data_IF_121157251710
#
_entry.id   IF_121157251710
#
_cell.length_a   1.000
_cell.length_b   1.000
_cell.length_c   1.000
_cell.angle_alpha   90.00
_cell.angle_beta   90.00
_cell.angle_gamma   90.00
#
_symmetry.space_group_name_H-M   'P 1'
#
loop_
_entity.id
_entity.type
_entity.pdbx_description
1 polymer ?
#
# COMPACT_ATOMS: atom_id res chain seq x y z
N UNK A 1 -20.73 -6.09 3.26
CA UNK A 1 -20.67 -5.41 4.61
C UNK A 1 -19.18 -4.51 4.15
N UNK A 2 -19.15 -3.01 4.37
CA UNK A 2 -18.09 -2.58 3.69
C UNK A 2 -16.92 -2.18 4.80
N UNK A 3 -15.95 -2.37 5.16
CA UNK A 3 -14.93 -2.48 6.06
C UNK A 3 -14.74 -1.14 5.95
N UNK A 4 -14.79 -0.30 7.22
CA UNK A 4 -14.70 1.17 7.84
C UNK A 4 -13.28 1.70 7.18
N UNK A 5 -12.74 2.39 6.76
CA UNK A 5 -11.84 2.75 6.53
C UNK A 5 -10.75 4.12 7.51
N UNK A 6 -10.28 4.39 8.15
CA UNK A 6 -9.86 5.50 8.90
C UNK A 6 -8.24 5.61 8.30
N UNK A 7 -7.87 4.94 8.35
CA UNK A 7 -6.09 5.60 7.63
C UNK A 7 -5.90 4.27 6.52
N UNK A 8 -5.16 4.59 5.72
CA UNK A 8 -3.87 3.38 4.94
C UNK A 8 -2.24 4.51 5.61
N UNK A 9 -1.79 3.53 6.13
CA UNK A 9 -0.42 3.08 6.25
C UNK A 9 0.55 2.67 5.22
N UNK A 10 0.97 2.73 4.42
CA UNK A 10 1.79 2.04 3.42
C UNK A 10 2.89 2.13 4.09
N UNK A 11 3.73 0.61 3.48
CA UNK A 11 5.43 0.66 3.79
C UNK A 11 6.01 0.41 2.70
N UNK A 12 7.27 1.32 2.49
CA UNK A 12 7.73 1.58 1.52
C UNK A 12 8.81 0.21 1.62
N UNK A 13 9.67 0.33 0.16
CA UNK A 13 10.83 -1.12 0.31
C UNK A 13 10.28 -2.49 1.02
N UNK A 14 9.24 -2.70 0.94
CA UNK A 14 9.02 -3.87 1.60
C UNK A 14 9.39 -5.33 0.81
N UNK A 15 8.85 -4.95 -0.17
CA UNK A 15 8.96 -6.09 -1.79
C UNK A 15 10.98 -5.80 -1.96
N UNK A 16 11.27 -7.10 -1.88
CA UNK A 16 12.83 -7.03 -1.99
C UNK A 16 12.99 -7.11 -3.40
N UNK A 17 12.85 -7.39 -4.49
CA UNK A 17 12.77 -7.27 -5.98
C UNK A 17 12.73 -5.93 -6.15
N UNK A 18 11.43 -4.98 -6.09
CA UNK A 18 11.15 -3.91 -6.26
C UNK A 18 12.75 -3.03 -4.93
N UNK A 19 13.08 -2.82 -4.30
CA UNK A 19 13.88 -2.45 -4.13
C UNK A 19 15.26 -2.73 -4.78
N UNK A 20 15.41 -4.05 -5.13
CA UNK A 20 16.95 -3.98 -6.32
C UNK A 20 16.69 -3.25 -7.61
N UNK A 21 15.53 -3.41 -7.85
CA UNK A 21 15.02 -2.70 -9.16
C UNK A 21 14.97 -1.14 -9.40
N UNK A 22 14.75 -0.44 -8.21
CA UNK A 22 15.28 1.11 -7.69
C UNK A 22 16.39 1.15 -7.43
N UNK A 23 17.34 0.44 -7.30
CA UNK A 23 18.89 0.57 -7.09
C UNK A 23 18.97 0.71 -5.11
N UNK A 24 18.24 -0.42 -4.23
CA UNK A 24 18.32 0.07 -2.95
C UNK A 24 18.72 -1.51 -2.02
N UNK A 25 19.30 -1.09 -1.34
CA UNK A 25 19.65 -2.58 -0.40
C UNK A 25 17.91 -3.40 0.22
N UNK A 26 17.62 -3.93 0.01
CA UNK A 26 16.74 -4.30 0.89
C UNK A 26 16.85 -3.85 2.28
N UNK A 27 16.78 -3.07 3.04
CA UNK A 27 17.02 -2.75 4.76
C UNK A 27 15.53 -3.64 5.30
N UNK A 28 15.98 -4.44 6.13
CA UNK A 28 14.88 -5.33 6.74
C UNK A 28 15.09 -4.12 8.34
N UNK A 29 15.80 -2.64 8.36
CA UNK A 29 15.39 -2.66 9.44
C UNK A 29 13.97 -1.96 9.89
N UNK A 30 14.36 -0.73 9.95
CA UNK A 30 13.50 0.21 10.63
C UNK A 30 12.23 0.90 9.54
N UNK A 31 11.34 0.22 9.07
CA UNK A 31 10.39 0.12 8.07
C UNK A 31 9.79 1.32 7.77
N UNK A 32 9.79 2.21 6.13
CA UNK A 32 9.71 3.28 5.75
C UNK A 32 8.22 3.60 5.82
N UNK A 33 7.38 4.09 7.02
CA UNK A 33 6.11 4.77 6.41
C UNK A 33 5.76 5.78 5.78
N UNK A 34 4.69 5.59 5.29
CA UNK A 34 4.08 6.72 4.51
C UNK A 34 2.44 6.41 4.54
N UNK A 35 1.29 7.22 4.46
CA UNK A 35 -0.17 7.64 4.75
C UNK A 35 -0.68 7.87 3.15
N UNK A 36 -1.51 7.53 2.70
CA UNK A 36 -2.21 7.55 1.88
C UNK A 36 -4.05 7.83 2.98
N UNK A 37 -4.68 9.29 2.22
CA UNK A 37 -6.09 9.50 2.61
C UNK A 37 -7.26 8.34 2.66
N UNK A 38 -7.57 7.92 3.22
CA UNK A 38 -8.73 7.12 3.42
C UNK A 38 -9.92 7.51 2.14
N UNK A 39 -10.05 8.52 1.44
CA UNK A 39 -10.49 8.82 0.37
C UNK A 39 -10.15 8.69 -0.51
N UNK A 40 -8.77 8.24 -0.75
CA UNK A 40 -8.19 8.00 -1.67
C UNK A 40 -8.42 6.68 -2.35
N UNK A 41 -9.29 5.95 -1.86
CA UNK A 41 -9.84 4.75 -2.11
C UNK A 41 -10.60 4.58 -3.28
N UNK A 42 -10.44 3.58 -4.08
CA UNK A 42 -11.28 3.12 -5.26
C UNK A 42 -11.49 1.64 -5.21
N UNK A 43 -12.85 1.52 -4.73
CA UNK A 43 -13.56 0.10 -4.70
C UNK A 43 -14.39 -0.31 -6.16
N UNK A 44 -14.72 -1.74 -5.94
CA UNK A 44 -16.03 -2.15 -6.75
C UNK A 44 -15.38 -1.77 -8.55
N UNK A 45 -14.35 -2.27 -9.05
CA UNK A 45 -13.88 -1.82 -10.29
C UNK A 45 -14.01 -0.50 -10.97
N UNK A 46 -13.92 0.69 -9.97
CA UNK A 46 -13.98 2.14 -10.30
C UNK A 46 -12.87 2.55 -11.19
N UNK A 47 -13.13 3.22 -12.33
CA UNK A 47 -12.63 4.36 -13.09
C UNK A 47 -10.78 4.91 -12.36
N UNK A 48 -9.73 4.62 -12.40
CA UNK A 48 -9.13 5.74 -11.92
C UNK A 48 -8.53 6.92 -12.67
N UNK A 49 -9.17 8.07 -12.76
CA UNK A 49 -8.23 8.87 -13.72
C UNK A 49 -7.10 9.08 -13.85
N UNK A 50 -6.26 9.22 -15.01
CA UNK A 50 -4.92 9.38 -14.79
C UNK A 50 -4.73 10.92 -13.97
N UNK A 51 -3.99 10.75 -12.97
CA UNK A 51 -3.92 12.64 -12.26
C UNK A 51 -2.98 13.24 -13.05
N UNK A 52 -3.29 14.51 -12.76
CA UNK A 52 -3.02 15.76 -13.31
C UNK A 52 -1.71 16.19 -12.40
N UNK A 53 -0.37 16.81 -13.43
CA UNK A 53 0.55 17.55 -12.58
C UNK A 53 1.70 15.92 -12.43
N UNK A 54 1.30 14.83 -13.33
CA UNK A 54 2.75 13.89 -13.41
C UNK A 54 2.64 13.78 -14.68
N UNK A 55 4.15 13.34 -15.31
CA UNK A 55 4.59 12.70 -16.43
C UNK A 55 4.42 11.03 -15.92
N UNK A 56 4.22 10.56 -15.40
CA UNK A 56 4.87 9.56 -14.41
C UNK A 56 4.22 8.55 -13.48
N UNK A 57 3.30 8.22 -14.07
CA UNK A 57 2.38 7.51 -12.59
C UNK A 57 2.80 5.85 -12.87
N UNK A 58 3.40 5.37 -11.91
CA UNK A 58 3.92 3.82 -11.51
C UNK A 58 2.43 3.21 -10.77
N UNK A 59 1.80 1.99 -11.16
CA UNK A 59 1.18 1.31 -10.46
C UNK A 59 1.93 -0.28 -9.74
N UNK A 60 2.15 -0.16 -8.12
CA UNK A 60 2.90 -0.87 -7.66
C UNK A 60 1.94 -1.55 -6.82
N UNK A 61 1.80 -2.70 -7.38
CA UNK A 61 0.54 -4.17 -6.82
C UNK A 61 1.36 -4.26 -5.31
N UNK A 62 0.32 -4.69 -4.19
CA UNK A 62 0.64 -4.35 -2.82
C UNK A 62 -0.85 -5.33 -2.60
N UNK A 63 0.02 -6.10 -1.04
CA UNK A 63 -0.77 -6.59 -0.14
C UNK A 63 -1.41 -5.86 0.73
N UNK A 64 -2.71 -5.57 0.78
CA UNK A 64 -3.85 -4.94 1.86
C UNK A 64 -3.72 -5.92 2.91
N UNK A 65 -3.75 -5.64 4.05
CA UNK A 65 -4.23 -5.76 5.68
C UNK A 65 -5.24 -5.30 6.11
N UNK A 66 -6.82 -5.63 6.10
CA UNK A 66 -7.41 -4.82 7.21
C UNK A 66 -7.12 -5.31 8.31
N UNK A 67 -7.27 -4.18 9.90
CA UNK A 67 -6.84 -4.49 10.65
C UNK A 67 -8.19 -4.47 11.49
N UNK A 68 -8.31 -5.30 12.65
CA UNK A 68 -9.80 -5.31 13.30
C UNK A 68 -9.11 -4.76 14.48
N UNK A 69 -8.51 -4.52 14.90
CA UNK A 69 -8.55 -3.04 15.99
C UNK A 69 -7.01 -2.77 16.28
N UNK A 70 -7.09 -1.36 16.62
CA UNK A 70 -5.38 -1.39 16.84
C UNK A 70 -5.01 -1.60 18.27
N UNK A 71 -4.16 -0.88 18.65
CA UNK A 71 -2.94 -2.21 19.66
C UNK A 71 -1.77 -0.97 20.13
N UNK A 72 -1.61 -1.05 21.03
CA UNK A 72 0.15 -0.63 21.67
C UNK A 72 1.34 -1.88 22.14
N UNK A 73 2.32 -1.51 21.68
CA UNK A 73 3.32 -2.50 22.10
C UNK A 73 2.60 -3.78 21.77
N UNK A 74 1.97 -4.29 20.84
CA UNK A 74 1.87 -5.42 20.74
C UNK A 74 2.94 -6.04 20.40
N UNK A 75 3.08 -7.51 21.12
CA UNK A 75 4.17 -8.60 21.05
C UNK A 75 3.75 -9.13 19.37
N UNK A 76 5.24 -9.69 18.78
CA UNK A 76 5.06 -10.16 17.48
C UNK A 76 4.15 -11.20 17.32
N UNK A 77 4.25 -12.10 18.20
CA UNK A 77 3.27 -13.43 18.20
C UNK A 77 1.77 -13.05 17.93
N UNK A 78 1.45 -12.46 18.63
CA UNK A 78 0.21 -11.30 18.74
C UNK A 78 -0.57 -10.57 17.42
N UNK A 79 0.74 -10.33 16.72
CA UNK A 79 0.40 -9.38 15.85
C UNK A 79 -0.96 -9.32 14.45
N UNK A 80 -0.89 -10.52 14.62
CA UNK A 80 -1.68 -11.36 13.36
C UNK A 80 -3.22 -11.78 13.70
N UNK A 81 -3.31 -11.80 15.40
CA UNK A 81 -4.74 -12.03 15.85
C UNK A 81 -5.14 -10.36 15.81
N UNK A 82 -4.92 -9.38 14.93
CA UNK A 82 -5.16 -7.94 15.25
C UNK A 82 -5.80 -8.01 13.31
N UNK A 83 -5.68 -9.12 12.66
CA UNK A 83 -5.98 -8.91 10.86
C UNK A 83 -7.34 -9.82 10.95
N UNK A 84 -7.95 -8.65 10.45
CA UNK A 84 -9.47 -8.66 9.63
C UNK A 84 -9.36 -9.74 8.71
N UNK A 85 -8.87 -8.97 7.60
CA UNK A 85 -8.77 -9.61 6.23
C UNK A 85 -8.05 -9.36 5.54
N UNK A 86 -7.39 -9.55 4.16
CA UNK A 86 -6.42 -9.53 2.92
C UNK A 86 -6.90 -9.04 1.91
N UNK A 87 -6.75 -8.04 1.10
CA UNK A 87 -7.12 -7.96 -0.10
C UNK A 87 -5.83 -7.91 -1.32
N UNK A 88 -5.92 -7.25 -2.42
CA UNK A 88 -4.64 -6.74 -2.92
C UNK A 88 -5.07 -5.03 -3.29
N UNK A 89 -4.07 -4.76 -3.70
CA UNK A 89 -4.23 -3.00 -3.94
C UNK A 89 -3.00 -2.57 -4.93
N UNK A 90 -3.30 -1.21 -5.17
CA UNK A 90 -2.43 -0.27 -6.45
C UNK A 90 -1.44 0.74 -5.25
N UNK A 91 -0.79 0.86 -4.56
CA UNK A 91 -0.08 1.96 -4.73
C UNK A 91 0.30 2.64 -5.83
N UNK A 92 -0.53 3.65 -6.06
CA UNK A 92 -0.45 4.72 -7.37
C UNK A 92 0.44 5.41 -6.71
N UNK A 93 1.75 5.87 -7.16
CA UNK A 93 2.66 6.64 -7.41
C UNK A 93 3.03 7.22 -8.77
N UNK A 94 3.15 8.80 -8.24
CA UNK A 94 3.45 10.15 -9.54
C UNK A 94 4.92 10.01 -8.93
N UNK A 95 5.82 9.20 -9.86
CA UNK A 95 7.08 8.75 -9.66
C UNK A 95 7.75 10.04 -9.49
N UNK A 96 7.91 10.93 -10.71
CA UNK A 96 8.79 12.47 -10.71
C UNK A 96 8.52 13.18 -9.49
N UNK A 97 7.51 13.12 -9.15
CA UNK A 97 6.82 14.09 -7.93
C UNK A 97 7.60 13.27 -6.66
N UNK A 98 7.23 12.03 -6.43
CA UNK A 98 8.67 11.28 -5.39
C UNK A 98 10.16 11.51 -5.65
N UNK A 99 10.35 11.32 -6.87
CA UNK A 99 11.82 11.28 -7.06
C UNK A 99 12.66 13.01 -6.46
N UNK A 100 11.56 13.83 -6.70
CA UNK A 100 12.17 15.65 -6.62
C UNK A 100 11.72 15.73 -5.30
N UNK A 101 10.74 14.79 -4.51
CA UNK A 101 10.56 14.74 -3.05
C UNK A 101 11.64 13.96 -2.06
N UNK A 102 12.16 13.32 -2.68
CA UNK A 102 13.58 12.23 -2.22
C UNK A 102 14.46 12.93 -2.26
N UNK A 103 14.99 13.37 -3.46
CA UNK A 103 15.95 14.55 -3.43
C UNK A 103 16.01 15.73 -2.13
N UNK A 104 14.64 16.29 -2.20
CA UNK A 104 14.88 17.45 -1.19
C UNK A 104 14.48 17.16 0.25
N UNK A 105 14.59 15.94 0.24
CA UNK A 105 14.02 15.42 1.43
C UNK A 105 12.79 16.22 2.09
N UNK A 106 11.59 15.97 1.18
CA UNK A 106 10.45 16.67 1.56
C UNK A 106 9.38 15.30 1.63
N UNK A 107 8.38 15.77 2.46
CA UNK A 107 7.16 14.34 2.19
C UNK A 107 6.70 14.45 0.97
N UNK A 108 6.42 12.57 1.16
CA UNK A 108 5.67 12.09 -0.09
C UNK A 108 4.06 12.27 -0.82
N UNK A 109 3.79 13.15 0.55
CA UNK A 109 1.98 13.28 0.45
C UNK A 109 1.55 13.70 -1.07
N UNK A 110 2.11 14.47 -2.06
CA UNK A 110 1.97 14.77 -3.27
C UNK A 110 2.13 13.99 -4.32
N UNK A 111 2.89 12.79 -3.92
CA UNK A 111 3.60 11.90 -4.81
C UNK A 111 2.60 10.32 -4.59
N UNK A 112 1.96 10.19 -3.37
CA UNK A 112 1.15 8.90 -2.76
C UNK A 112 0.06 9.58 -2.56
N UNK A 113 -0.25 10.69 -2.24
CA UNK A 113 -1.68 10.78 -1.07
C UNK A 113 -2.46 11.72 -2.24
N UNK A 114 -2.97 11.26 -3.31
CA UNK A 114 -3.72 11.84 -4.38
C UNK A 114 -5.21 11.26 -4.32
N UNK A 115 -5.63 12.29 -5.18
CA UNK A 115 -7.47 11.67 -5.02
C UNK A 115 -7.06 10.49 -5.85
N UNK A 116 -8.10 9.25 -5.65
CA UNK A 116 -7.84 7.57 -6.16
C UNK A 116 -6.54 6.83 -6.65
N UNK A 117 -5.95 7.42 -5.17
CA UNK A 117 -4.40 6.84 -5.29
C UNK A 117 -4.25 5.31 -5.22
N UNK A 118 -5.76 4.71 -4.20
CA UNK A 118 -5.89 3.53 -3.88
C UNK A 118 -6.41 2.72 -4.14
N UNK A 119 -6.59 2.03 -5.60
CA UNK A 119 -7.36 1.16 -5.88
C UNK A 119 -7.35 -0.24 -4.86
N UNK A 120 -8.47 -0.98 -4.31
CA UNK A 120 -8.20 -1.95 -3.35
C UNK A 120 -9.53 -3.16 -3.67
N UNK A 121 -9.11 -4.57 -3.87
CA UNK A 121 -10.04 -5.61 -4.57
C UNK A 121 -10.59 -5.69 -2.86
N UNK A 122 -11.57 -6.35 -3.68
CA UNK A 122 -12.52 -7.02 -2.55
C UNK A 122 -11.65 -7.96 -1.36
N UNK A 123 -12.13 -8.14 -0.16
CA UNK A 123 -11.05 -8.12 0.94
C UNK A 123 -11.75 -9.52 1.06
N UNK A 124 -10.51 -10.71 1.78
CA UNK A 124 -10.97 -12.07 2.18
C UNK A 124 -10.59 -12.50 3.49
N UNK A 125 -11.61 -12.42 4.20
CA UNK A 125 -11.14 -12.57 5.93
C UNK A 125 -10.63 -13.78 5.89
N UNK A 126 -9.68 -13.31 6.79
CA UNK A 126 -8.49 -13.69 7.30
C UNK A 126 -8.91 -15.47 8.15
N UNK A 127 -9.95 -15.44 8.84
CA UNK A 127 -10.95 -16.71 9.35
C UNK A 127 -11.00 -17.51 8.45
N UNK A 128 -11.25 -16.90 7.09
CA UNK A 128 -11.61 -18.23 5.95
C UNK A 128 -10.69 -18.40 4.93
N UNK A 129 -9.84 -17.64 4.99
CA UNK A 129 -8.37 -17.79 4.18
C UNK A 129 -7.13 -18.03 5.37
N UNK A 130 -7.07 -17.96 6.76
CA UNK A 130 -5.69 -18.06 7.16
C UNK A 130 -4.85 -16.96 7.11
N UNK A 131 -3.55 -17.09 7.29
CA UNK A 131 -2.73 -15.46 6.93
C UNK A 131 -1.83 -16.66 6.32
N UNK A 132 -1.86 -15.43 4.83
CA UNK A 132 -1.31 -16.31 3.43
C UNK A 132 0.63 -15.80 3.77
N UNK A 133 1.49 -16.59 4.25
CA UNK A 133 2.74 -16.37 4.72
C UNK A 133 4.07 -16.55 3.35
N UNK A 134 3.48 -17.82 2.31
CA UNK A 134 3.93 -17.35 1.07
C UNK A 134 2.84 -17.43 -0.29
N UNK A 135 2.96 -16.50 -1.22
CA UNK A 135 2.24 -16.46 -1.97
C UNK A 135 2.29 -16.01 -2.83
N UNK A 136 1.87 -15.56 -4.34
CA UNK A 136 2.61 -14.92 -5.74
C UNK A 136 1.19 -13.67 -5.93
N UNK A 137 1.93 -12.35 -6.05
CA UNK A 137 0.96 -11.21 -6.09
C UNK A 137 1.88 -10.82 -7.39
N UNK A 138 0.70 -10.54 -8.20
CA UNK A 138 0.95 -10.44 -9.78
C UNK A 138 0.43 -9.24 -10.58
N UNK A 139 0.76 -8.73 -11.23
CA UNK A 139 -0.01 -7.20 -11.83
C UNK A 139 0.15 -7.64 -13.59
N UNK A 140 -0.92 -7.32 -14.57
CA UNK A 140 -1.04 -7.21 -15.92
C UNK A 140 -1.43 -6.19 -16.65
N UNK A 141 -0.77 -5.63 -17.12
CA UNK A 141 -1.23 -4.11 -17.58
C UNK A 141 -1.20 -4.00 -19.10
N UNK A 142 -1.97 -3.62 -19.85
CA UNK A 142 -2.38 -3.84 -21.49
C UNK A 142 -1.72 -4.98 -22.05
#
# INVERSE_FOLDING_TARGET
MRFPVHRIYCIGRNYADHAREMGAAVDRGNPIFFAKPADAIVIDDGDVPYPSATAELHHEVEMVIALASGGRDIPVEHALEKVYAYGIGLDLTRRDLQATAKKNGSPWDTAKGFDCSAPVSSLHRASDIGHPANAEISLHVN
#
